data_IF_898159415685
#
_entry.id   IF_898159415685
#
_cell.length_a   1.000
_cell.length_b   1.000
_cell.length_c   1.000
_cell.angle_alpha   90.00
_cell.angle_beta   90.00
_cell.angle_gamma   90.00
#
_symmetry.space_group_name_H-M   'P 1'
#
loop_
_entity.id
_entity.type
_entity.pdbx_description
1 polymer ?
#
# COMPACT_ATOMS: atom_id res chain seq x y z
N UNK A 1 -28.82 65.31 -3.20
CA UNK A 1 -29.39 63.83 -3.35
C UNK A 1 -28.75 62.95 -2.09
N UNK A 2 -29.09 62.81 -1.09
CA UNK A 2 -28.28 61.82 -0.25
C UNK A 2 -28.99 60.44 0.16
N UNK A 3 -28.53 59.47 -0.66
CA UNK A 3 -28.85 58.06 -0.67
C UNK A 3 -28.57 57.64 0.67
N UNK A 4 -29.33 57.10 1.57
CA UNK A 4 -29.21 56.44 2.68
C UNK A 4 -28.72 54.78 2.46
N UNK A 5 -27.77 54.43 2.86
CA UNK A 5 -27.27 52.80 3.00
C UNK A 5 -28.27 52.21 3.85
N UNK A 6 -29.24 51.59 3.37
CA UNK A 6 -29.71 50.81 4.30
C UNK A 6 -29.08 49.58 4.78
N UNK A 7 -28.18 49.24 5.80
CA UNK A 7 -27.51 48.50 6.18
C UNK A 7 -28.60 47.02 6.70
N UNK A 8 -28.48 46.19 5.70
CA UNK A 8 -28.77 45.02 6.42
C UNK A 8 -28.47 43.43 7.04
N UNK A 9 -28.71 44.38 8.21
CA UNK A 9 -28.14 42.76 9.60
C UNK A 9 -28.23 41.70 9.34
N UNK A 10 -27.71 40.75 9.37
CA UNK A 10 -27.44 39.21 9.38
C UNK A 10 -28.86 38.90 11.04
N UNK A 11 -29.31 37.65 10.68
CA UNK A 11 -30.47 37.71 11.28
C UNK A 11 -29.95 36.29 12.69
N UNK A 12 -30.04 36.11 13.76
CA UNK A 12 -29.75 35.27 14.25
C UNK A 12 -30.10 33.67 14.08
N UNK A 13 -30.77 33.44 13.10
CA UNK A 13 -31.97 32.35 12.67
C UNK A 13 -31.25 32.05 11.33
N UNK A 14 -30.53 33.30 10.74
CA UNK A 14 -29.78 32.80 9.25
C UNK A 14 -28.65 32.07 9.59
N UNK A 15 -27.84 32.71 10.68
CA UNK A 15 -26.40 32.34 11.28
C UNK A 15 -26.76 30.86 11.84
N UNK A 16 -27.55 30.55 12.86
CA UNK A 16 -28.13 28.98 13.11
C UNK A 16 -28.41 27.99 12.15
N UNK A 17 -29.28 28.32 10.86
CA UNK A 17 -29.24 27.51 10.23
C UNK A 17 -28.01 27.17 9.36
N UNK A 18 -26.79 28.09 9.01
CA UNK A 18 -26.22 28.01 8.33
C UNK A 18 -24.71 26.80 8.84
N UNK A 19 -24.27 27.38 10.45
CA UNK A 19 -23.80 26.23 11.33
C UNK A 19 -24.83 25.01 11.24
N UNK A 20 -25.71 25.15 11.59
CA UNK A 20 -26.60 23.39 11.18
C UNK A 20 -26.17 22.62 10.06
N UNK A 21 -26.08 23.26 8.69
CA UNK A 21 -25.96 22.69 7.39
C UNK A 21 -24.34 22.68 7.44
N UNK A 22 -23.68 23.21 7.93
CA UNK A 22 -22.41 22.82 8.25
C UNK A 22 -21.64 22.17 9.06
N UNK A 23 -22.06 21.66 9.97
CA UNK A 23 -21.92 20.76 10.90
C UNK A 23 -22.30 19.29 10.02
N UNK A 24 -23.95 19.14 9.52
CA UNK A 24 -23.86 18.10 8.84
C UNK A 24 -23.30 18.01 7.74
N UNK A 25 -22.72 19.02 6.85
CA UNK A 25 -21.75 18.15 5.97
C UNK A 25 -20.15 17.98 6.39
N UNK A 26 -20.04 18.25 7.05
CA UNK A 26 -18.34 18.00 8.00
C UNK A 26 -18.68 16.93 8.67
N UNK A 27 -19.91 16.10 9.12
CA UNK A 27 -20.21 15.06 9.67
C UNK A 27 -20.02 13.73 8.65
N UNK A 28 -20.78 14.15 7.18
CA UNK A 28 -20.73 13.20 6.38
C UNK A 28 -19.09 12.73 5.35
N UNK A 29 -18.80 14.58 5.52
CA UNK A 29 -17.24 14.25 4.59
C UNK A 29 -16.04 13.32 5.65
N UNK A 30 -16.27 13.54 6.81
CA UNK A 30 -14.97 12.81 7.64
C UNK A 30 -15.28 11.42 7.43
N UNK A 31 -16.44 10.49 7.01
CA UNK A 31 -16.38 9.07 7.10
C UNK A 31 -16.06 8.54 5.91
N UNK A 32 -16.43 9.14 4.34
CA UNK A 32 -16.05 9.20 3.34
C UNK A 32 -14.32 9.77 3.14
N UNK A 33 -13.31 10.36 3.84
CA UNK A 33 -12.49 10.47 3.56
C UNK A 33 -11.54 9.56 4.61
N UNK A 34 -12.23 9.39 5.11
CA UNK A 34 -11.43 7.69 5.50
C UNK A 34 -11.28 6.84 5.05
N UNK A 35 -12.36 6.75 4.74
CA UNK A 35 -12.90 5.19 3.56
C UNK A 35 -12.16 5.66 1.85
N UNK A 36 -11.77 7.07 2.06
CA UNK A 36 -11.10 7.06 0.92
C UNK A 36 -9.24 6.74 0.84
N UNK A 37 -9.16 7.39 1.86
CA UNK A 37 -7.36 7.06 2.75
C UNK A 37 -7.09 5.83 2.74
N UNK A 38 -7.96 4.73 3.24
CA UNK A 38 -8.03 3.06 3.15
C UNK A 38 -7.88 2.88 1.08
N UNK A 39 -8.74 3.07 0.94
CA UNK A 39 -8.48 2.55 -0.61
C UNK A 39 -7.47 3.05 -0.92
N UNK A 40 -7.36 4.58 -1.02
CA UNK A 40 -5.55 5.21 -1.55
C UNK A 40 -4.26 4.00 -0.98
N UNK A 41 -4.40 3.74 -0.07
CA UNK A 41 -3.37 2.90 0.81
C UNK A 41 -3.44 1.51 0.25
N UNK A 42 -4.50 0.54 -0.06
CA UNK A 42 -4.34 -0.48 -0.64
C UNK A 42 -4.16 -0.45 -2.22
N UNK A 43 -4.68 0.16 -2.76
CA UNK A 43 -4.03 0.77 -4.67
C UNK A 43 -2.53 0.66 -3.97
N UNK A 44 -2.02 1.79 -3.30
CA UNK A 44 -0.77 1.92 -3.27
C UNK A 44 -0.11 0.32 -2.88
N UNK A 45 -0.57 -0.62 -2.00
CA UNK A 45 -0.01 -1.70 -1.52
C UNK A 45 0.06 -2.76 -2.69
N UNK A 46 -1.46 -2.76 -3.49
CA UNK A 46 -0.78 -3.68 -4.88
C UNK A 46 -0.07 -3.20 -5.61
N UNK A 47 0.61 -1.62 -5.82
CA UNK A 47 1.70 -1.05 -6.89
C UNK A 47 2.57 -1.48 -6.51
N UNK A 48 2.84 -1.56 -4.97
CA UNK A 48 4.10 -1.88 -4.39
C UNK A 48 4.41 -3.07 -4.44
N UNK A 49 3.63 -4.21 -4.86
CA UNK A 49 3.50 -5.84 -4.33
C UNK A 49 4.12 -6.25 -6.34
N UNK A 50 3.29 -5.67 -6.86
CA UNK A 50 3.88 -5.46 -8.47
C UNK A 50 5.05 -4.78 -8.51
N UNK A 51 5.32 -3.41 -8.03
CA UNK A 51 6.62 -3.84 -8.32
C UNK A 51 7.73 -4.46 -7.91
N UNK A 52 7.58 -5.17 -7.29
CA UNK A 52 8.46 -6.10 -6.29
C UNK A 52 8.29 -7.05 -7.12
N UNK A 53 7.36 -7.81 -7.58
CA UNK A 53 7.31 -8.54 -8.90
C UNK A 53 7.71 -8.31 -9.80
N UNK A 54 7.63 -7.46 -10.53
CA UNK A 54 8.70 -7.45 -11.84
C UNK A 54 10.14 -7.12 -11.45
N UNK A 55 11.04 -6.94 -10.22
CA UNK A 55 11.94 -6.67 -9.82
C UNK A 55 12.48 -8.30 -9.59
N UNK A 56 11.68 -9.16 -9.23
CA UNK A 56 11.96 -10.51 -8.41
C UNK A 56 11.88 -11.23 -10.26
N UNK A 57 11.39 -10.74 -10.88
CA UNK A 57 11.51 -11.48 -12.18
C UNK A 57 12.44 -11.79 -12.76
N UNK A 58 13.37 -10.07 -12.78
CA UNK A 58 14.31 -9.43 -13.53
C UNK A 58 15.45 -10.33 -12.87
N UNK A 59 15.58 -10.52 -11.15
CA UNK A 59 16.70 -10.63 -10.62
C UNK A 59 16.82 -12.25 -11.04
N UNK A 60 15.94 -13.06 -10.85
CA UNK A 60 15.67 -14.61 -11.58
C UNK A 60 15.62 -14.84 -13.32
N UNK A 61 16.13 -14.03 -13.47
CA UNK A 61 16.93 -14.03 -15.47
C UNK A 61 18.26 -13.69 -15.23
N UNK A 62 18.72 -13.06 -14.06
CA UNK A 62 20.09 -12.74 -13.96
C UNK A 62 20.57 -13.67 -13.56
N UNK A 63 19.96 -13.92 -11.76
CA UNK A 63 20.44 -14.93 -11.01
C UNK A 63 20.06 -16.13 -10.55
N UNK A 64 19.22 -17.37 -11.68
CA UNK A 64 19.03 -17.99 -12.02
C UNK A 64 17.38 -18.62 -10.78
N UNK A 65 17.22 -18.21 -9.62
CA UNK A 65 16.73 -18.51 -8.83
C UNK A 65 15.83 -17.10 -7.59
N UNK A 66 14.71 -16.79 -7.38
CA UNK A 66 14.17 -15.96 -6.64
C UNK A 66 14.75 -15.71 -5.12
N UNK A 67 15.35 -14.55 -4.98
CA UNK A 67 16.49 -14.17 -3.37
C UNK A 67 15.46 -15.37 -2.67
N UNK A 68 16.31 -15.77 -1.49
CA UNK A 68 15.65 -16.74 -0.29
C UNK A 68 15.01 -15.52 0.39
N UNK A 69 15.25 -14.28 0.55
CA UNK A 69 14.47 -13.54 1.38
C UNK A 69 14.61 -12.02 0.71
N UNK A 70 13.62 -11.11 1.27
CA UNK A 70 13.40 -9.44 0.93
C UNK A 70 14.50 -8.88 1.24
N UNK A 71 15.04 -8.24 1.25
CA UNK A 71 15.68 -6.47 1.63
C UNK A 71 14.53 -5.98 2.38
N UNK A 72 14.86 -5.23 4.01
CA UNK A 72 13.84 -4.23 4.45
C UNK A 72 13.61 -3.46 3.83
N UNK A 73 12.08 -2.66 4.00
CA UNK A 73 11.66 -1.71 3.27
C UNK A 73 12.95 -0.41 3.27
N UNK A 74 12.96 0.05 2.23
CA UNK A 74 14.39 1.06 2.29
C UNK A 74 15.04 0.65 1.26
N UNK A 75 15.65 -0.61 1.53
CA UNK A 75 16.51 -1.53 1.25
C UNK A 75 16.72 -1.68 -0.36
N UNK A 76 17.99 -1.60 -0.94
CA UNK A 76 17.85 -1.83 -2.47
C UNK A 76 17.87 -3.76 -2.23
N UNK A 77 17.02 -4.42 -3.52
CA UNK A 77 17.98 -5.48 -3.77
C UNK A 77 18.73 -5.72 -4.72
N UNK A 78 19.50 -6.19 -4.77
CA UNK A 78 20.90 -6.31 -5.11
C UNK A 78 21.05 -7.77 -5.30
N UNK A 79 22.21 -8.59 -6.27
CA UNK A 79 22.65 -9.67 -7.12
C UNK A 79 23.44 -10.41 -5.55
N UNK A 80 23.33 -11.51 -5.32
CA UNK A 80 24.28 -12.53 -4.65
C UNK A 80 25.58 -12.71 -4.76
N UNK A 81 26.34 -12.28 -6.12
CA UNK A 81 27.09 -12.41 -6.64
C UNK A 81 27.35 -13.62 -7.71
N UNK A 82 26.84 -14.95 -7.80
CA UNK A 82 26.60 -15.61 -8.22
C UNK A 82 25.33 -16.61 -9.01
N UNK A 83 24.82 -16.43 -10.50
CA UNK A 83 26.15 -16.58 -11.06
C UNK A 83 26.76 -15.16 -11.44
N UNK A 84 27.97 -14.53 -12.63
CA UNK A 84 28.35 -13.91 -12.92
C UNK A 84 27.19 -12.75 -12.91
N UNK A 85 26.02 -13.04 -13.89
CA UNK A 85 24.64 -12.81 -14.18
C UNK A 85 24.29 -11.76 -12.79
N UNK A 86 24.05 -12.38 -11.81
CA UNK A 86 23.91 -11.87 -10.70
C UNK A 86 24.83 -10.78 -9.96
N UNK A 87 25.78 -9.96 -10.40
CA UNK A 87 26.83 -9.84 -10.01
C UNK A 87 26.13 -8.63 -8.36
N UNK A 88 27.26 -8.47 -7.63
CA UNK A 88 26.46 -7.41 -6.26
C UNK A 88 26.62 -6.00 -6.37
N UNK A 89 27.16 -5.75 -7.87
CA UNK A 89 26.28 -4.22 -8.53
C UNK A 89 25.31 -4.38 -9.03
N UNK A 90 24.75 -5.22 -9.39
CA UNK A 90 23.50 -5.36 -10.08
C UNK A 90 22.11 -4.59 -8.98
N UNK A 91 21.58 -3.78 -9.47
CA UNK A 91 20.14 -3.15 -7.98
C UNK A 91 19.02 -3.43 -9.27
N UNK A 92 18.08 -4.70 -8.77
CA UNK A 92 16.56 -4.72 -9.39
C UNK A 92 15.62 -3.96 -8.54
N UNK A 93 15.69 -3.46 -7.18
CA UNK A 93 14.95 -2.35 -6.89
C UNK A 93 15.94 -1.69 -6.28
N UNK A 94 16.24 -0.05 -6.34
CA UNK A 94 16.96 0.60 -5.44
C UNK A 94 16.02 0.65 -3.89
N UNK A 95 15.11 1.02 -3.21
CA UNK A 95 13.98 0.72 -2.34
C UNK A 95 13.49 -0.35 -2.20
N UNK A 96 12.93 -1.64 -1.30
CA UNK A 96 12.06 -1.94 -1.25
C UNK A 96 10.72 -1.93 -1.07
N UNK A 97 9.91 -1.44 -1.41
CA UNK A 97 8.62 -0.76 -0.46
C UNK A 97 8.23 -1.31 0.27
N UNK A 98 7.79 -0.48 1.63
CA UNK A 98 7.21 -1.07 2.95
C UNK A 98 5.50 -0.55 3.08
N UNK A 99 5.14 -1.60 3.63
CA UNK A 99 3.72 -0.96 3.84
C UNK A 99 3.24 0.30 4.43
N UNK A 100 2.63 0.90 4.12
CA UNK A 100 1.93 2.48 4.65
C UNK A 100 1.65 2.61 6.08
N UNK A 101 1.63 1.40 6.70
CA UNK A 101 0.49 1.63 8.13
C UNK A 101 1.77 1.18 8.86
N UNK A 102 2.43 -0.21 8.28
CA UNK A 102 3.48 -0.76 9.30
C UNK A 102 4.90 -0.87 8.62
N UNK A 103 5.87 -0.42 9.96
CA UNK A 103 6.80 -0.26 9.80
C UNK A 103 7.52 -1.97 8.95
N UNK A 104 6.93 -2.86 9.34
CA UNK A 104 7.07 -4.16 8.80
C UNK A 104 6.92 -4.11 7.27
N UNK A 105 8.06 -4.27 5.88
CA UNK A 105 7.70 -4.78 4.86
C UNK A 105 6.44 -5.38 4.48
N UNK A 106 6.26 -6.20 3.01
CA UNK A 106 5.23 -6.77 3.17
C UNK A 106 5.94 -8.30 3.31
N UNK A 107 5.01 -8.88 3.52
CA UNK A 107 4.97 -10.28 3.40
C UNK A 107 6.00 -11.16 2.52
N UNK A 108 7.25 -11.80 2.90
CA UNK A 108 7.28 -12.84 1.29
C UNK A 108 8.14 -14.06 2.10
N UNK A 109 7.21 -14.92 1.22
CA UNK A 109 7.47 -16.45 1.30
C UNK A 109 7.90 -16.91 0.36
N UNK A 110 8.94 -17.68 0.83
CA UNK A 110 9.56 -18.65 -0.08
C UNK A 110 9.51 -19.97 -0.07
N UNK A 111 8.70 -20.80 0.15
CA UNK A 111 8.76 -22.20 0.20
C UNK A 111 9.29 -22.87 -0.11
N UNK A 112 9.76 -23.95 0.19
CA UNK A 112 10.67 -25.05 -0.60
C UNK A 112 9.90 -26.14 -1.23
N UNK A 113 10.25 -26.97 -2.13
CA UNK A 113 12.25 -26.77 -2.63
C UNK A 113 12.16 -25.40 -3.47
N UNK A 114 13.25 -24.88 -2.93
CA UNK A 114 14.04 -24.26 -3.80
C UNK A 114 14.16 -24.29 -5.10
N UNK A 115 13.39 -22.17 -6.24
CA UNK A 115 13.90 -22.68 -7.59
C UNK A 115 12.61 -22.22 -8.03
N UNK A 116 11.27 -22.46 -7.57
CA UNK A 116 10.26 -22.81 -8.04
C UNK A 116 9.11 -21.48 -8.13
N UNK A 117 8.74 -20.82 -6.90
CA UNK A 117 8.03 -19.82 -6.68
C UNK A 117 8.31 -19.36 -5.10
N UNK A 118 7.89 -18.07 -5.36
CA UNK A 118 7.81 -17.35 -4.00
C UNK A 118 5.91 -16.60 -3.67
N UNK A 119 5.98 -15.89 -2.72
CA UNK A 119 4.30 -15.42 -2.54
C UNK A 119 4.65 -14.13 -2.06
N UNK A 120 4.51 -13.04 -2.18
CA UNK A 120 4.19 -11.58 -1.79
C UNK A 120 2.73 -11.48 -1.00
N UNK A 121 2.78 -11.00 -0.10
CA UNK A 121 1.51 -11.05 0.45
C UNK A 121 1.29 -9.66 1.50
N UNK A 122 0.09 -8.88 1.15
CA UNK A 122 -0.61 -7.89 2.03
C UNK A 122 -1.82 -7.77 2.63
N UNK A 123 -1.83 -6.93 3.28
CA UNK A 123 -3.28 -7.00 4.14
C UNK A 123 -4.13 -5.40 3.75
N UNK A 124 -4.88 -5.56 2.90
CA UNK A 124 -5.92 -4.72 2.70
C UNK A 124 -7.16 -4.33 3.95
N UNK A 125 -7.22 -3.17 3.41
CA UNK A 125 -7.97 -2.58 4.83
C UNK A 125 -9.70 -2.36 3.97
N UNK A 126 -9.50 -2.31 2.81
CA UNK A 126 -11.38 -2.29 2.06
C UNK A 126 -11.35 -4.05 2.07
N UNK A 127 -10.88 -5.16 2.35
CA UNK A 127 -11.20 -6.78 1.51
C UNK A 127 -10.92 -7.30 2.85
N UNK A 128 -12.32 -7.64 3.63
CA UNK A 128 -12.88 -7.85 4.36
C UNK A 128 -12.78 -9.61 4.65
N UNK A 129 -13.75 -9.74 3.35
CA UNK A 129 -13.69 -11.04 3.10
C UNK A 129 -12.96 -12.26 1.56
N UNK A 130 -11.79 -13.04 2.51
CA UNK A 130 -11.05 -13.34 1.43
C UNK A 130 -9.82 -13.56 1.96
N UNK A 131 -9.74 -14.50 2.35
CA UNK A 131 -8.41 -14.82 2.84
C UNK A 131 -7.46 -15.11 1.74
N UNK A 132 -6.20 -14.50 1.63
CA UNK A 132 -5.46 -15.03 0.97
C UNK A 132 -4.98 -16.62 0.82
N UNK A 133 -5.71 -17.88 -0.22
CA UNK A 133 -5.20 -18.73 -0.07
C UNK A 133 -4.16 -19.60 -0.43
N UNK A 134 -3.30 -20.16 0.00
CA UNK A 134 -2.01 -20.76 -0.04
C UNK A 134 -0.70 -19.95 0.49
N UNK A 135 0.40 -20.29 1.10
CA UNK A 135 1.50 -19.34 0.96
C UNK A 135 1.59 -18.34 1.88
N UNK A 136 0.59 -17.61 2.03
CA UNK A 136 0.32 -16.34 3.08
C UNK A 136 0.11 -16.18 4.64
N UNK A 137 0.99 -16.61 5.06
CA UNK A 137 0.54 -16.16 7.17
C UNK A 137 -0.05 -14.97 7.67
N UNK A 138 0.51 -14.46 8.42
CA UNK A 138 0.25 -13.31 9.15
C UNK A 138 1.11 -12.39 8.56
N UNK A 139 0.60 -11.11 8.00
CA UNK A 139 0.62 -9.81 7.29
C UNK A 139 0.80 -8.76 8.89
N UNK A 140 1.96 -9.21 9.50
CA UNK A 140 1.69 -8.40 10.50
C UNK A 140 1.02 -9.10 11.40
N UNK A 141 0.20 -7.95 12.36
CA UNK A 141 -1.21 -8.14 13.55
C UNK A 141 -2.34 -8.73 12.22
N UNK A 142 -2.43 -8.08 11.22
CA UNK A 142 -3.89 -9.14 10.33
C UNK A 142 -3.64 -9.89 9.59
N UNK A 143 -4.75 -10.85 9.05
CA UNK A 143 -4.43 -11.90 8.51
C UNK A 143 -4.28 -11.05 6.66
N UNK A 144 -3.32 -11.83 6.04
CA UNK A 144 -3.32 -11.57 5.02
C UNK A 144 -4.37 -11.78 4.19
N UNK A 145 -4.79 -10.98 2.92
CA UNK A 145 -6.29 -10.99 2.50
C UNK A 145 -5.50 -10.88 0.93
N UNK A 146 -4.70 -10.74 0.24
CA UNK A 146 -4.21 -9.81 -0.77
C UNK A 146 -2.42 -10.58 -1.23
N UNK A 147 -2.64 -11.67 -2.26
CA UNK A 147 -1.40 -12.28 -2.95
C UNK A 147 -0.98 -12.02 -4.30
N UNK A 148 0.44 -11.79 -4.51
CA UNK A 148 0.97 -11.63 -5.49
C UNK A 148 1.83 -13.03 -5.86
N UNK A 149 2.06 -13.70 -6.55
CA UNK A 149 2.42 -15.15 -6.75
C UNK A 149 3.40 -15.09 -8.07
N UNK A 150 4.30 -15.93 -7.94
CA UNK A 150 5.13 -16.28 -9.45
C UNK A 150 4.32 -16.23 -10.46
N UNK A 151 4.45 -16.31 -11.64
CA UNK A 151 4.33 -16.50 -12.96
C UNK A 151 3.93 -18.13 -13.09
#
# INVERSE_FOLDING_TARGET
MNIRKVSRGFTLIELLVVISIIGILIGLTVVAFQSAKASARDAKRKTDLETIRSALDIYRTDCGDYPATLPAPGSPLIGDGTPASCATGNIYISAVPGDPLYTAGYLYSYPPPPGSSYVLCASLETQTTGGAPGGCGSCGTAACNYKVESP
#
